data_IF_477050540718
#
_entry.id   IF_477050540718
#
_cell.length_a   1.000
_cell.length_b   1.000
_cell.length_c   1.000
_cell.angle_alpha   90.00
_cell.angle_beta   90.00
_cell.angle_gamma   90.00
#
_symmetry.space_group_name_H-M   'P 1'
#
loop_
_entity.id
_entity.type
_entity.pdbx_description
1 polymer ?
#
# COMPACT_ATOMS: atom_id res chain seq x y z
N UNK A 1 2.42 15.61 3.43
CA UNK A 1 1.70 16.23 2.23
C UNK A 1 1.02 17.13 2.08
N UNK A 2 0.00 16.78 2.40
CA UNK A 2 -1.49 17.75 2.35
C UNK A 2 -1.27 18.47 3.55
N UNK A 3 -0.34 18.66 4.39
CA UNK A 3 -0.61 19.96 5.74
C UNK A 3 0.91 20.42 4.77
N UNK A 4 1.50 20.92 3.90
CA UNK A 4 2.51 21.28 3.16
C UNK A 4 2.48 21.63 1.94
N UNK A 5 0.90 22.02 1.06
CA UNK A 5 0.42 22.25 0.22
C UNK A 5 1.25 21.34 -1.20
N UNK A 6 1.12 20.03 -0.69
CA UNK A 6 1.48 19.07 -2.04
C UNK A 6 0.43 18.44 -1.82
N UNK A 7 -0.93 18.85 -2.26
CA UNK A 7 -1.46 18.12 -2.45
C UNK A 7 -2.24 16.58 -3.31
N UNK A 8 -1.61 17.42 -4.46
CA UNK A 8 -1.86 16.83 -5.40
C UNK A 8 -0.74 15.37 -5.59
N UNK A 9 0.74 15.32 -4.87
CA UNK A 9 1.55 14.62 -5.08
C UNK A 9 0.98 13.27 -4.38
N UNK A 10 0.19 14.01 -3.32
CA UNK A 10 -0.01 13.46 -2.22
C UNK A 10 -0.94 12.17 -2.68
N UNK A 11 -2.05 12.92 -3.36
CA UNK A 11 -3.43 12.28 -4.12
C UNK A 11 -2.90 11.14 -5.21
N UNK A 12 -1.60 11.54 -5.68
CA UNK A 12 -0.95 10.61 -6.82
C UNK A 12 -0.19 9.51 -6.19
N UNK A 13 0.19 9.64 -5.11
CA UNK A 13 0.89 8.70 -4.35
C UNK A 13 -0.27 7.85 -3.92
N UNK A 14 -1.29 8.03 -3.11
CA UNK A 14 -2.68 7.45 -2.26
C UNK A 14 -2.99 6.20 -3.82
N UNK A 15 -3.29 6.93 -4.78
CA UNK A 15 -3.95 5.97 -6.10
C UNK A 15 -2.51 4.85 -6.63
N UNK A 16 -1.52 5.38 -6.92
CA UNK A 16 -0.74 4.83 -7.36
C UNK A 16 -0.65 2.99 -6.07
N UNK A 17 -0.75 3.95 -4.64
CA UNK A 17 -0.43 2.60 -3.56
C UNK A 17 -1.65 1.89 -3.46
N UNK A 18 -2.68 2.52 -3.47
CA UNK A 18 -4.34 1.61 -3.77
C UNK A 18 -4.53 0.80 -5.08
N UNK A 19 -3.85 0.93 -6.01
CA UNK A 19 -3.79 0.37 -7.00
C UNK A 19 -2.76 -0.93 -6.95
N UNK A 20 -1.53 -0.88 -6.77
CA UNK A 20 -1.02 -2.08 -6.29
C UNK A 20 -1.23 -2.75 -5.36
N UNK A 21 -1.71 -2.41 -4.04
CA UNK A 21 -2.44 -3.18 -3.09
C UNK A 21 -3.73 -3.74 -3.59
N UNK A 22 -4.77 -3.53 -4.24
CA UNK A 22 -5.93 -3.95 -4.65
C UNK A 22 -5.90 -4.71 -5.74
N UNK A 23 -4.85 -4.55 -7.06
CA UNK A 23 -4.22 -5.53 -7.75
C UNK A 23 -4.04 -7.16 -6.79
N UNK A 24 -2.90 -6.44 -6.00
CA UNK A 24 -2.27 -7.69 -5.64
C UNK A 24 -3.44 -8.44 -4.45
N UNK A 25 -4.71 -7.82 -4.06
CA UNK A 25 -5.59 -8.12 -3.33
C UNK A 25 -6.40 -9.41 -4.03
N UNK A 26 -6.70 -8.45 -5.07
CA UNK A 26 -7.46 -9.80 -6.29
C UNK A 26 -6.45 -10.91 -7.09
N UNK A 27 -5.39 -11.15 -7.15
CA UNK A 27 -4.92 -11.89 -7.30
C UNK A 27 -4.49 -13.18 -6.20
N UNK A 28 -4.09 -12.55 -5.28
CA UNK A 28 -4.02 -13.54 -3.74
C UNK A 28 -5.29 -13.56 -2.69
N UNK A 29 -5.91 -12.42 -2.14
CA UNK A 29 -7.35 -12.70 -1.48
C UNK A 29 -6.40 -12.33 -0.01
N UNK A 30 -5.13 -11.51 -0.14
CA UNK A 30 -4.30 -10.96 1.14
C UNK A 30 -4.03 -9.85 0.68
N UNK A 31 -3.95 -9.04 2.20
CA UNK A 31 -2.71 -7.95 2.12
C UNK A 31 -1.72 -8.29 3.08
N UNK A 32 -0.28 -8.22 2.42
CA UNK A 32 0.92 -8.26 2.57
C UNK A 32 1.81 -7.24 3.48
N UNK A 33 2.65 -7.29 4.36
CA UNK A 33 3.34 -6.36 4.79
C UNK A 33 4.02 -5.20 3.99
N UNK A 34 4.60 -5.69 2.92
CA UNK A 34 5.69 -5.07 2.06
C UNK A 34 5.09 -5.45 0.35
N UNK A 35 5.20 -3.55 -0.09
CA UNK A 35 4.94 -3.66 -1.96
C UNK A 35 6.42 -2.79 -2.39
N UNK A 36 6.79 -3.18 -3.32
CA UNK A 36 7.46 -2.32 -4.28
C UNK A 36 6.91 -0.95 -4.98
N UNK A 37 7.50 -0.04 -5.37
CA UNK A 37 7.71 0.73 -5.93
C UNK A 37 7.17 0.61 -7.76
N UNK A 38 7.38 -0.54 -7.76
CA UNK A 38 6.99 -0.59 -9.53
C UNK A 38 6.21 -2.14 -9.32
N UNK A 39 5.27 -1.90 -7.81
CA UNK A 39 3.95 -2.87 -8.13
C UNK A 39 3.74 -4.72 -7.22
N UNK A 40 5.21 -4.66 -6.96
CA UNK A 40 5.64 -6.40 -6.94
C UNK A 40 5.44 -6.46 -4.96
N UNK A 41 4.66 -7.36 -4.66
CA UNK A 41 4.65 -7.98 -3.37
C UNK A 41 6.06 -8.67 -3.44
N UNK A 42 6.25 -9.02 -3.97
CA UNK A 42 8.03 -9.93 -4.21
C UNK A 42 8.96 -8.98 -3.24
N UNK A 43 9.10 -8.95 -2.38
CA UNK A 43 10.21 -8.54 -1.68
C UNK A 43 11.53 -9.10 -0.92
N UNK A 44 11.57 -10.47 -1.61
CA UNK A 44 12.34 -11.42 -0.90
C UNK A 44 13.52 -11.20 -1.16
N UNK A 45 14.12 -10.48 -2.21
CA UNK A 45 15.37 -10.29 -2.43
C UNK A 45 15.74 -9.08 -2.10
N UNK A 46 14.95 -8.23 -1.69
CA UNK A 46 15.33 -7.16 -0.55
C UNK A 46 14.80 -6.92 0.54
N UNK A 47 14.67 -8.11 1.00
CA UNK A 47 14.57 -8.29 2.89
C UNK A 47 16.43 -8.50 3.63
N UNK A 48 16.88 -7.73 3.88
CA UNK A 48 17.99 -7.74 3.83
C UNK A 48 17.70 -8.08 5.61
N UNK A 49 17.07 -7.48 6.13
CA UNK A 49 16.80 -7.81 7.92
C UNK A 49 15.17 -8.17 8.24
N UNK A 50 15.29 -8.83 9.03
CA UNK A 50 13.82 -9.32 10.10
C UNK A 50 13.36 -10.90 9.41
N UNK A 51 12.42 -10.86 8.97
CA UNK A 51 11.68 -11.90 8.61
C UNK A 51 12.34 -12.52 6.73
N UNK A 52 12.56 -13.60 6.04
CA UNK A 52 12.70 -13.72 4.78
C UNK A 52 11.86 -13.61 3.95
N UNK A 53 10.50 -13.99 4.64
CA UNK A 53 9.30 -14.06 3.72
C UNK A 53 8.28 -12.68 3.91
N UNK A 54 7.41 -12.47 3.39
CA UNK A 54 6.55 -10.89 3.20
C UNK A 54 4.94 -11.36 3.85
N UNK A 55 4.49 -10.90 5.35
CA UNK A 55 3.55 -11.74 5.76
C UNK A 55 2.13 -11.44 5.26
N UNK A 56 1.72 -12.12 5.14
CA UNK A 56 -0.17 -11.48 4.74
C UNK A 56 -0.87 -11.03 6.09
N UNK A 57 -1.80 -10.20 5.94
CA UNK A 57 -2.89 -9.53 7.42
C UNK A 57 -1.97 -8.50 8.06
N UNK A 58 -0.77 -7.63 7.94
CA UNK A 58 0.04 -7.35 8.68
C UNK A 58 -0.84 -5.81 8.87
N UNK A 59 -0.97 -5.59 9.72
CA UNK A 59 -1.69 -4.17 10.74
C UNK A 59 -1.85 -3.07 9.67
N UNK A 60 -0.70 -2.63 9.87
CA UNK A 60 -0.45 -1.36 9.11
C UNK A 60 -1.07 -1.10 7.37
N UNK A 61 -0.77 -2.50 6.97
CA UNK A 61 -1.31 -2.27 5.80
C UNK A 61 -2.59 -2.22 5.75
N UNK A 62 -3.04 -2.83 6.20
CA UNK A 62 -4.91 -3.03 7.10
C UNK A 62 -5.21 -1.78 7.43
N UNK A 63 -4.66 -1.34 8.27
CA UNK A 63 -4.97 0.46 8.43
C UNK A 63 -4.93 1.56 7.36
N UNK A 64 -3.94 1.32 6.41
CA UNK A 64 -4.11 2.29 5.70
C UNK A 64 -4.79 2.22 4.57
N UNK A 65 -4.58 1.07 3.99
CA UNK A 65 -5.95 0.46 3.18
C UNK A 65 -7.42 0.94 3.50
N UNK A 66 -7.44 0.94 4.66
CA UNK A 66 -8.78 1.42 4.97
C UNK A 66 -9.14 2.64 4.84
N UNK A 67 -8.10 3.87 5.91
CA UNK A 67 -8.23 4.87 5.79
C UNK A 67 -8.55 5.67 4.45
N UNK A 68 -7.26 5.05 2.98
CA UNK A 68 -7.35 5.62 2.08
C UNK A 68 -8.71 5.28 0.90
N UNK A 69 -8.95 3.98 1.16
CA UNK A 69 -10.77 3.86 0.86
C UNK A 69 -11.60 5.05 1.83
N UNK A 70 -11.31 5.21 2.52
CA UNK A 70 -12.62 6.30 3.28
C UNK A 70 -11.91 7.87 3.15
N UNK A 71 -11.00 8.07 2.64
CA UNK A 71 -10.45 9.21 2.11
C UNK A 71 -11.24 9.59 0.78
N UNK A 72 -10.94 8.50 -0.65
CA UNK A 72 -11.45 8.35 -2.00
C UNK A 72 -13.22 8.16 -1.39
N UNK A 73 -13.25 7.11 -0.73
CA UNK A 73 -15.14 7.24 -0.97
C UNK A 73 -15.97 9.22 -0.38
N UNK A 74 -14.92 9.90 0.52
CA UNK A 74 -15.43 11.20 0.71
C UNK A 74 -14.65 12.17 -0.51
N UNK A 75 -14.27 12.00 -1.02
CA UNK A 75 -13.75 13.08 -2.32
C UNK A 75 -12.60 13.72 -1.48
N UNK A 76 -11.83 13.15 -0.89
CA UNK A 76 -10.31 13.81 -0.32
C UNK A 76 -9.77 13.63 -0.98
#
# INVERSE_FOLDING_TARGET
MQHYGYAAEAARIRAKFMDVVLRDFRETGALYEKYKSCGSRNVSKDLKFGYTTNEPGFGWTNGVMLELLSMDAAGR
#
